data_IF_073407336715
#
_entry.id   IF_073407336715
#
_cell.length_a   1.000
_cell.length_b   1.000
_cell.length_c   1.000
_cell.angle_alpha   90.00
_cell.angle_beta   90.00
_cell.angle_gamma   90.00
#
_symmetry.space_group_name_H-M   'P 1'
#
loop_
_entity.id
_entity.type
_entity.pdbx_description
1 polymer ?
#
# COMPACT_ATOMS: atom_id res chain seq x y z
N UNK A 1 -3.74 -15.94 -77.01
CA UNK A 1 -2.57 -15.77 -76.05
C UNK A 1 -2.26 -14.47 -75.76
N UNK A 2 -2.42 -14.44 -74.00
CA UNK A 2 -1.58 -14.09 -73.11
C UNK A 2 -2.86 -12.72 -72.68
N UNK A 3 -3.12 -12.91 -70.95
CA UNK A 3 -3.59 -12.19 -70.64
C UNK A 3 -3.42 -11.02 -69.88
N UNK A 4 -3.97 -9.82 -69.55
CA UNK A 4 -3.46 -9.22 -68.51
C UNK A 4 -4.19 -7.86 -67.66
N UNK A 5 -4.73 -8.35 -66.86
CA UNK A 5 -5.83 -7.05 -66.04
C UNK A 5 -4.18 -6.66 -65.00
N UNK A 6 -4.28 -5.18 -65.08
CA UNK A 6 -4.20 -4.45 -63.46
C UNK A 6 -4.25 -3.00 -63.46
N UNK A 7 -5.74 -2.69 -63.02
CA UNK A 7 -6.19 -1.38 -62.44
C UNK A 7 -5.06 -1.36 -60.93
N UNK A 8 -4.27 -0.29 -61.40
CA UNK A 8 -2.57 -0.56 -60.19
C UNK A 8 -3.76 0.49 -58.85
N UNK A 9 -4.36 -0.49 -57.86
CA UNK A 9 -4.66 0.35 -56.82
C UNK A 9 -3.42 0.70 -55.86
N UNK A 10 -3.25 2.10 -55.69
CA UNK A 10 -2.73 2.31 -55.08
C UNK A 10 -2.51 2.29 -53.66
N UNK A 11 -1.90 1.41 -52.40
CA UNK A 11 -2.47 1.48 -51.29
C UNK A 11 -2.31 2.21 -50.05
N UNK A 12 -3.69 2.51 -50.12
CA UNK A 12 -4.02 2.87 -49.12
C UNK A 12 -4.11 2.25 -47.60
N UNK A 13 -2.51 2.69 -46.66
CA UNK A 13 -2.18 2.20 -45.98
C UNK A 13 -3.36 2.59 -44.88
N UNK A 14 -3.90 1.62 -44.56
CA UNK A 14 -5.35 1.42 -43.13
C UNK A 14 -4.51 2.16 -42.01
N UNK A 15 -4.57 3.47 -41.52
CA UNK A 15 -3.98 3.67 -40.08
C UNK A 15 -4.91 2.83 -39.26
N UNK A 16 -4.46 2.06 -37.97
CA UNK A 16 -5.13 1.34 -37.23
C UNK A 16 -6.20 2.26 -36.02
N UNK A 17 -6.97 1.43 -35.95
CA UNK A 17 -7.60 2.31 -34.55
C UNK A 17 -6.50 2.61 -33.76
N UNK A 18 -5.73 2.34 -33.29
CA UNK A 18 -5.08 2.73 -32.29
C UNK A 18 -3.87 3.99 -32.00
N UNK A 19 -3.88 4.54 -33.74
CA UNK A 19 -3.20 6.03 -33.09
C UNK A 19 -4.60 6.90 -32.78
N UNK A 20 -4.45 6.70 -31.28
CA UNK A 20 -5.06 8.20 -30.53
C UNK A 20 -3.86 8.94 -30.72
N UNK A 21 -4.21 10.39 -30.91
CA UNK A 21 -3.15 11.58 -31.17
C UNK A 21 -2.71 11.70 -29.75
N UNK A 22 -1.66 11.39 -29.14
CA UNK A 22 -0.96 11.77 -27.99
C UNK A 22 -1.88 12.89 -27.54
N UNK A 23 -2.74 13.00 -26.24
CA UNK A 23 -3.44 13.66 -25.35
C UNK A 23 -2.75 15.10 -25.39
N UNK A 24 -2.95 16.21 -26.76
CA UNK A 24 -2.28 17.42 -26.54
C UNK A 24 -2.17 18.08 -25.35
N UNK A 25 -3.29 18.17 -24.57
CA UNK A 25 -3.38 18.57 -23.00
C UNK A 25 -2.31 17.78 -22.27
N UNK A 26 -2.05 16.86 -22.32
CA UNK A 26 -1.27 15.96 -21.35
C UNK A 26 0.33 15.90 -21.82
N UNK A 27 0.45 16.10 -23.33
CA UNK A 27 1.76 16.85 -23.69
C UNK A 27 1.79 18.32 -23.07
N UNK A 28 1.52 19.06 -23.42
CA UNK A 28 1.51 20.49 -23.58
C UNK A 28 1.52 20.81 -21.79
N UNK A 29 0.73 20.01 -20.70
CA UNK A 29 0.88 20.22 -19.55
C UNK A 29 2.30 19.83 -19.02
N UNK A 30 3.06 18.52 -19.74
CA UNK A 30 4.20 17.99 -19.75
C UNK A 30 5.46 19.09 -19.39
N UNK A 31 5.11 19.23 -20.94
CA UNK A 31 6.00 20.62 -21.27
C UNK A 31 6.14 21.35 -20.68
N UNK A 32 5.13 22.37 -19.71
CA UNK A 32 4.95 23.75 -19.17
C UNK A 32 5.73 22.70 -17.62
N UNK A 33 5.19 21.93 -17.10
CA UNK A 33 6.06 21.14 -15.87
C UNK A 33 7.51 21.21 -16.23
N UNK A 34 8.47 20.64 -17.51
CA UNK A 34 9.72 21.05 -16.83
C UNK A 34 10.15 22.45 -17.00
N UNK A 35 9.69 22.67 -18.04
CA UNK A 35 10.28 24.74 -18.04
C UNK A 35 10.04 24.60 -16.92
N UNK A 36 8.91 25.10 -15.92
CA UNK A 36 8.76 25.39 -14.64
C UNK A 36 9.69 24.29 -13.69
N UNK A 37 9.81 23.47 -13.76
CA UNK A 37 10.84 22.54 -12.91
C UNK A 37 12.75 23.09 -13.23
N UNK A 38 12.64 23.24 -14.72
CA UNK A 38 13.91 23.85 -14.90
C UNK A 38 14.22 25.30 -14.63
N UNK A 39 13.35 26.05 -14.51
CA UNK A 39 13.55 27.55 -13.97
C UNK A 39 13.65 27.46 -12.72
N UNK A 40 13.27 26.63 -11.87
CA UNK A 40 13.37 26.39 -10.30
C UNK A 40 14.34 26.11 -10.26
N UNK A 41 15.28 25.40 -11.07
CA UNK A 41 16.88 24.96 -11.36
C UNK A 41 17.82 25.76 -11.19
N UNK A 42 17.40 26.74 -12.51
CA UNK A 42 17.80 28.17 -12.84
C UNK A 42 18.15 28.80 -11.70
N UNK A 43 16.91 29.53 -11.28
CA UNK A 43 17.08 30.46 -9.78
C UNK A 43 18.19 29.37 -8.78
N UNK A 44 17.92 28.32 -8.50
CA UNK A 44 18.99 27.89 -7.46
C UNK A 44 20.30 27.73 -7.85
N UNK A 45 20.57 27.95 -9.05
CA UNK A 45 21.94 28.23 -9.52
C UNK A 45 22.57 29.78 -9.66
N UNK A 46 21.52 30.58 -9.41
CA UNK A 46 21.86 31.77 -9.73
C UNK A 46 21.83 32.74 -8.26
N UNK A 47 20.92 31.87 -7.45
CA UNK A 47 21.04 32.56 -5.71
C UNK A 47 22.29 32.24 -5.19
N UNK A 48 22.60 33.37 -4.44
CA UNK A 48 23.93 32.94 -3.24
C UNK A 48 23.20 32.92 -2.17
N UNK A 49 22.12 32.83 -2.21
CA UNK A 49 21.18 32.61 -0.43
C UNK A 49 21.07 31.12 -0.04
N UNK A 50 21.59 30.45 0.27
CA UNK A 50 21.21 28.94 1.00
C UNK A 50 19.93 28.50 1.00
N UNK A 51 18.87 29.50 1.61
CA UNK A 51 17.37 29.21 2.06
C UNK A 51 16.79 29.14 0.58
N UNK A 52 17.42 30.25 0.14
CA UNK A 52 16.37 30.62 -1.68
C UNK A 52 16.87 29.09 -2.49
N UNK A 53 18.33 29.04 -2.81
CA UNK A 53 18.64 27.51 -3.44
C UNK A 53 17.77 26.61 -2.91
N UNK A 54 17.87 26.39 -2.04
CA UNK A 54 17.13 24.55 -0.93
C UNK A 54 15.64 25.27 -1.60
N UNK A 55 15.00 26.13 -1.17
CA UNK A 55 13.50 25.92 -1.65
C UNK A 55 13.49 25.87 -3.43
N UNK A 56 14.04 25.92 -4.08
CA UNK A 56 14.30 26.06 -5.44
C UNK A 56 14.35 24.92 -5.82
N UNK A 57 15.16 24.47 -5.40
CA UNK A 57 15.51 22.74 -6.17
C UNK A 57 14.78 21.71 -5.21
N UNK A 58 13.97 22.12 -4.30
CA UNK A 58 12.79 21.57 -3.58
C UNK A 58 11.59 21.86 -3.88
N UNK A 59 11.49 23.06 -4.70
CA UNK A 59 9.92 23.34 -6.12
C UNK A 59 10.40 22.78 -7.08
N UNK A 60 11.49 22.49 -7.86
CA UNK A 60 11.70 22.13 -9.07
C UNK A 60 11.53 20.68 -8.84
N UNK A 61 12.18 19.78 -8.31
CA UNK A 61 11.95 18.22 -7.96
C UNK A 61 9.99 18.04 -7.75
N UNK A 62 9.48 18.92 -6.70
CA UNK A 62 8.03 18.51 -6.25
C UNK A 62 7.42 18.49 -7.85
N UNK A 63 7.66 19.70 -8.71
CA UNK A 63 7.00 20.06 -9.73
C UNK A 63 7.16 18.44 -10.65
N UNK A 64 8.70 18.12 -10.69
CA UNK A 64 9.07 17.23 -12.24
C UNK A 64 8.28 15.92 -11.53
N UNK A 65 8.27 15.72 -10.03
CA UNK A 65 7.86 14.09 -9.14
C UNK A 65 6.21 14.41 -9.05
N UNK A 66 5.31 15.69 -9.65
CA UNK A 66 3.53 15.38 -9.61
C UNK A 66 3.47 15.48 -11.02
N UNK A 67 4.60 15.85 -12.34
CA UNK A 67 4.27 15.61 -13.62
C UNK A 67 4.95 14.37 -14.05
N UNK A 68 5.07 13.33 -13.00
CA UNK A 68 5.89 11.85 -14.08
C UNK A 68 7.21 11.89 -14.43
N UNK A 69 8.19 12.96 -14.58
CA UNK A 69 9.04 13.38 -15.18
C UNK A 69 10.61 12.87 -14.23
N UNK A 70 11.39 12.06 -14.92
CA UNK A 70 12.34 11.54 -14.19
C UNK A 70 13.53 12.58 -13.76
N UNK A 71 14.35 12.79 -12.89
CA UNK A 71 15.19 13.83 -12.36
C UNK A 71 16.08 13.83 -12.97
N UNK A 72 16.80 12.98 -13.52
CA UNK A 72 17.93 12.57 -14.20
C UNK A 72 17.51 13.50 -15.80
N UNK A 73 16.62 13.94 -16.13
CA UNK A 73 16.17 14.70 -17.02
C UNK A 73 16.59 16.56 -17.21
N UNK A 74 16.90 16.24 -15.62
CA UNK A 74 17.59 18.12 -15.17
C UNK A 74 19.06 17.99 -14.35
N UNK A 75 19.63 19.04 -14.88
CA UNK A 75 20.44 19.31 -14.10
C UNK A 75 20.96 20.15 -13.19
N UNK A 76 20.31 19.33 -11.98
CA UNK A 76 19.77 19.73 -10.78
C UNK A 76 20.97 20.47 -9.88
N UNK A 77 21.33 21.22 -9.07
CA UNK A 77 22.58 21.98 -8.95
C UNK A 77 22.56 21.30 -7.29
N UNK A 78 24.01 20.61 -7.26
CA UNK A 78 24.58 20.22 -5.75
C UNK A 78 24.07 18.55 -6.10
N UNK A 79 23.91 18.05 -7.22
CA UNK A 79 23.17 16.97 -7.49
C UNK A 79 24.09 16.20 -8.32
N UNK A 80 25.16 15.98 -7.80
CA UNK A 80 26.40 15.63 -8.35
C UNK A 80 26.23 14.06 -7.50
N UNK A 81 28.15 13.62 -8.36
CA UNK A 81 28.11 11.69 -7.59
C UNK A 81 28.81 11.93 -6.43
N UNK A 82 29.25 13.39 -5.88
CA UNK A 82 29.67 13.53 -4.58
C UNK A 82 28.12 13.88 -3.49
N UNK A 83 27.59 14.04 -3.81
CA UNK A 83 26.38 14.56 -3.01
C UNK A 83 25.92 13.44 -2.87
N UNK A 84 25.99 11.81 -3.62
CA UNK A 84 25.31 10.70 -3.49
C UNK A 84 26.46 9.79 -2.57
N UNK A 85 27.70 9.97 -2.84
CA UNK A 85 28.63 9.46 -1.90
C UNK A 85 28.63 9.75 -0.88
N UNK A 86 28.44 11.13 -0.31
CA UNK A 86 28.76 11.73 0.83
C UNK A 86 27.26 11.23 1.47
N UNK A 87 25.94 11.37 0.91
CA UNK A 87 24.87 10.84 1.53
C UNK A 87 24.79 9.04 1.65
N UNK A 88 25.83 8.44 0.95
CA UNK A 88 26.00 6.97 1.68
C UNK A 88 27.28 6.73 2.70
N UNK A 89 27.78 7.58 2.70
CA UNK A 89 28.68 7.92 3.39
C UNK A 89 27.84 7.64 4.82
N UNK A 90 27.24 8.97 4.90
CA UNK A 90 26.73 9.24 6.45
C UNK A 90 25.18 8.09 6.49
N UNK A 91 24.94 7.80 5.41
CA UNK A 91 23.83 6.54 6.06
C UNK A 91 24.83 5.14 6.32
N UNK A 92 26.18 5.21 5.58
CA UNK A 92 27.20 3.70 6.56
C UNK A 92 27.67 4.38 7.84
N UNK A 93 27.52 5.70 8.15
CA UNK A 93 27.89 5.71 9.81
C UNK A 93 26.85 6.07 10.61
N UNK A 94 25.39 5.90 10.04
CA UNK A 94 24.36 5.55 11.02
C UNK A 94 24.13 4.31 11.07
N UNK A 95 24.20 3.46 9.88
CA UNK A 95 24.12 2.14 10.49
C UNK A 95 25.31 1.00 11.06
N UNK A 96 26.51 2.26 11.55
CA UNK A 96 27.65 1.34 12.10
C UNK A 96 27.25 1.96 13.91
N UNK A 97 27.16 3.11 13.89
CA UNK A 97 26.38 3.56 15.47
C UNK A 97 25.13 2.99 15.71
N UNK A 98 24.33 2.82 14.95
CA UNK A 98 23.31 1.47 15.35
C UNK A 98 23.82 0.59 15.63
N UNK A 99 24.62 -0.40 14.95
CA UNK A 99 24.94 -1.60 14.76
C UNK A 99 25.85 -1.94 16.46
N UNK A 100 26.82 -0.48 16.40
CA UNK A 100 27.75 -0.18 17.72
C UNK A 100 26.59 -0.33 18.80
N UNK A 101 25.51 0.45 19.05
CA UNK A 101 24.70 0.65 19.84
C UNK A 101 24.00 -0.47 20.09
N UNK A 102 23.26 -0.87 19.48
CA UNK A 102 22.68 -2.67 19.10
C UNK A 102 23.36 -3.57 19.57
N UNK A 103 24.61 -3.35 19.71
CA UNK A 103 25.55 -4.61 19.55
C UNK A 103 25.01 -5.65 18.75
N UNK A 104 25.77 -5.25 17.68
CA UNK A 104 24.78 -6.73 16.56
C UNK A 104 25.93 -7.56 16.69
N UNK A 105 25.54 -8.87 16.75
CA UNK A 105 26.33 -9.73 16.42
C UNK A 105 26.71 -10.03 15.07
N UNK A 106 27.87 -10.70 14.54
CA UNK A 106 29.17 -10.85 13.50
C UNK A 106 27.57 -11.58 12.03
N UNK A 107 26.67 -12.42 12.88
CA UNK A 107 25.68 -13.06 11.97
C UNK A 107 24.39 -12.47 11.75
N UNK A 108 24.10 -11.23 12.61
CA UNK A 108 22.93 -11.08 12.89
C UNK A 108 22.33 -9.42 12.02
N UNK A 109 21.12 -9.61 11.66
CA UNK A 109 21.18 -8.17 11.07
C UNK A 109 20.62 -7.27 11.72
N UNK A 110 20.74 -5.71 11.51
CA UNK A 110 20.48 -4.62 12.06
C UNK A 110 19.11 -4.60 12.38
N UNK A 111 18.13 -5.34 11.94
CA UNK A 111 16.81 -5.61 11.86
C UNK A 111 16.33 -6.35 13.00
N UNK A 112 17.60 -7.84 13.12
CA UNK A 112 16.88 -9.24 14.27
C UNK A 112 17.40 -8.23 15.58
N UNK A 113 19.02 -7.58 15.47
CA UNK A 113 19.04 -7.00 16.71
C UNK A 113 17.99 -6.02 17.31
N UNK A 114 17.64 -5.09 16.49
CA UNK A 114 16.35 -4.51 16.84
C UNK A 114 15.32 -5.43 17.83
N UNK A 115 14.65 -6.01 16.86
CA UNK A 115 13.91 -6.87 16.81
C UNK A 115 14.23 -7.62 18.43
N UNK A 116 15.46 -7.96 19.35
CA UNK A 116 16.19 -8.40 19.94
C UNK A 116 15.90 -7.39 21.31
N UNK A 117 16.59 -6.38 21.06
CA UNK A 117 16.29 -5.11 22.31
C UNK A 117 14.76 -4.94 22.33
N UNK A 118 13.83 -5.05 21.41
CA UNK A 118 12.64 -5.05 21.60
C UNK A 118 12.19 -5.67 22.46
N UNK A 119 12.26 -6.91 22.30
CA UNK A 119 12.14 -8.47 23.20
C UNK A 119 12.38 -8.32 24.45
N UNK A 120 13.59 -8.06 24.59
CA UNK A 120 14.25 -8.13 25.62
C UNK A 120 13.08 -6.78 26.41
N UNK A 121 13.35 -5.47 26.21
CA UNK A 121 12.92 -4.41 26.60
C UNK A 121 11.12 -4.70 27.26
N UNK A 122 10.39 -5.61 26.54
CA UNK A 122 9.32 -5.89 26.73
C UNK A 122 8.93 -6.77 27.71
N UNK A 123 10.13 -7.92 28.09
CA UNK A 123 10.41 -8.63 28.82
C UNK A 123 10.48 -7.66 30.08
N UNK A 124 11.36 -7.14 30.01
CA UNK A 124 11.92 -6.59 31.78
C UNK A 124 10.63 -5.87 31.59
N UNK A 125 9.73 -4.76 30.86
CA UNK A 125 8.75 -4.18 31.13
C UNK A 125 8.09 -5.10 32.19
N UNK A 126 7.42 -6.37 31.03
CA UNK A 126 6.68 -7.43 31.82
C UNK A 126 7.56 -7.80 33.59
N UNK A 127 8.59 -8.08 33.78
CA UNK A 127 8.70 -8.53 35.12
C UNK A 127 8.93 -7.10 35.56
N UNK A 128 9.45 -6.13 35.49
CA UNK A 128 8.83 -5.00 36.42
C UNK A 128 7.75 -4.88 36.73
N UNK A 129 6.41 -4.87 36.24
CA UNK A 129 5.30 -4.86 35.83
C UNK A 129 4.62 -6.21 36.93
N UNK A 130 5.08 -7.56 36.66
CA UNK A 130 5.57 -8.28 37.87
C UNK A 130 5.83 -7.91 39.43
N UNK A 131 6.64 -7.28 39.73
CA UNK A 131 7.43 -6.95 40.42
C UNK A 131 6.48 -5.32 41.69
N UNK A 132 6.29 -4.91 40.82
CA UNK A 132 5.18 -4.26 40.92
C UNK A 132 3.73 -4.26 41.24
N UNK A 133 3.33 -5.89 41.64
CA UNK A 133 1.94 -6.34 41.92
C UNK A 133 0.87 -5.68 40.42
N UNK A 134 1.31 -5.52 39.36
CA UNK A 134 0.45 -5.11 38.18
C UNK A 134 -0.24 -6.55 37.85
N UNK A 135 -1.31 -7.06 37.62
CA UNK A 135 -1.64 -8.03 36.79
C UNK A 135 -1.28 -8.09 35.45
N UNK A 136 -0.38 -9.10 34.80
CA UNK A 136 -0.34 -8.76 33.59
C UNK A 136 -1.72 -8.59 32.80
N UNK A 137 -1.48 -7.48 32.00
CA UNK A 137 -2.79 -7.04 31.52
C UNK A 137 -3.32 -8.39 30.48
N UNK A 138 -4.77 -8.59 30.71
CA UNK A 138 -5.48 -9.81 30.46
C UNK A 138 -4.98 -9.82 28.53
N UNK A 139 -4.72 -11.03 28.47
CA UNK A 139 -4.33 -11.11 26.76
C UNK A 139 -5.61 -10.52 26.50
N UNK A 140 -5.72 -9.94 25.15
CA UNK A 140 -6.38 -9.52 24.57
C UNK A 140 -7.55 -10.39 24.16
N UNK A 141 -8.41 -10.29 24.57
CA UNK A 141 -9.35 -11.83 24.05
C UNK A 141 -10.15 -11.28 22.62
N UNK A 142 -9.18 -12.13 21.56
CA UNK A 142 -9.39 -11.76 20.09
C UNK A 142 -10.65 -11.92 19.72
N UNK A 143 -10.81 -13.75 20.26
CA UNK A 143 -12.36 -13.37 19.96
C UNK A 143 -13.23 -12.87 19.92
N UNK A 144 -13.13 -12.35 21.53
CA UNK A 144 -14.37 -11.09 21.98
C UNK A 144 -14.22 -10.38 21.43
N UNK A 145 -12.98 -9.25 20.65
CA UNK A 145 -13.14 -7.78 20.33
C UNK A 145 -13.37 -8.49 18.26
N UNK A 146 -13.29 -9.87 18.10
CA UNK A 146 -13.79 -9.96 16.86
C UNK A 146 -15.37 -9.67 16.99
N UNK A 147 -15.99 -10.53 17.49
CA UNK A 147 -17.20 -10.71 18.00
C UNK A 147 -18.53 -9.34 18.12
N UNK A 148 -17.28 -8.48 19.35
CA UNK A 148 -17.72 -7.21 19.11
C UNK A 148 -17.61 -6.63 17.84
N UNK A 149 -16.67 -6.32 16.83
CA UNK A 149 -16.55 -5.56 15.22
C UNK A 149 -17.58 -6.07 14.43
N UNK A 150 -18.06 -7.74 14.90
CA UNK A 150 -19.51 -8.34 14.04
C UNK A 150 -20.65 -8.01 14.30
N UNK A 151 -20.66 -7.67 15.72
CA UNK A 151 -21.81 -6.89 16.71
C UNK A 151 -22.26 -5.93 15.72
N UNK A 152 -21.06 -4.90 15.84
CA UNK A 152 -21.17 -3.57 15.36
C UNK A 152 -21.70 -3.18 13.79
N UNK A 153 -21.21 -4.25 13.03
CA UNK A 153 -21.19 -3.88 11.44
C UNK A 153 -22.46 -5.00 11.28
N UNK A 154 -22.81 -5.71 11.84
CA UNK A 154 -24.07 -6.67 11.76
C UNK A 154 -24.88 -7.07 13.31
N UNK A 155 -25.72 -5.90 13.45
CA UNK A 155 -26.62 -5.63 14.72
C UNK A 155 -27.30 -6.99 15.08
N UNK A 156 -27.55 -7.47 13.88
CA UNK A 156 -28.64 -8.90 13.94
C UNK A 156 -28.94 -9.39 13.14
N UNK A 157 -28.85 -10.63 13.07
CA UNK A 157 -28.59 -11.89 12.32
C UNK A 157 -29.45 -11.85 10.84
N UNK A 158 -30.57 -10.66 10.94
CA UNK A 158 -31.57 -10.73 10.03
C UNK A 158 -30.52 -9.51 9.20
N UNK A 159 -29.59 -8.52 9.49
CA UNK A 159 -28.93 -7.32 9.32
C UNK A 159 -27.51 -8.81 7.85
N UNK A 160 -27.23 -9.29 8.81
CA UNK A 160 -25.83 -10.97 7.72
C UNK A 160 -26.94 -11.00 6.77
N UNK A 161 -28.23 -11.54 6.88
CA UNK A 161 -29.01 -12.04 6.00
C UNK A 161 -29.55 -11.56 4.91
N UNK A 162 -29.69 -10.33 4.94
CA UNK A 162 -29.76 -8.95 4.16
C UNK A 162 -28.60 -8.95 3.09
N UNK A 163 -27.69 -8.78 3.70
CA UNK A 163 -25.90 -8.30 3.56
C UNK A 163 -25.68 -9.81 2.19
N UNK A 164 -26.02 -10.74 2.60
CA UNK A 164 -25.85 -11.95 2.09
C UNK A 164 -26.68 -11.88 0.91
N UNK A 165 -28.05 -11.48 0.88
CA UNK A 165 -29.07 -11.62 -0.17
C UNK A 165 -28.45 -10.53 -1.05
N UNK A 166 -28.39 -9.46 -0.07
CA UNK A 166 -27.84 -8.40 -1.71
C UNK A 166 -26.38 -8.61 -2.09
N UNK A 167 -25.77 -9.72 -1.84
CA UNK A 167 -24.57 -10.49 -3.03
C UNK A 167 -24.66 -11.59 -3.64
N UNK A 168 -25.93 -12.03 -3.37
CA UNK A 168 -26.51 -13.10 -4.44
C UNK A 168 -26.32 -14.56 -3.50
N UNK A 169 -26.22 -14.23 -1.94
CA UNK A 169 -26.05 -15.74 -1.29
C UNK A 169 -27.42 -16.31 -0.41
N UNK A 170 -27.88 -17.07 -1.05
CA UNK A 170 -28.68 -17.51 -0.35
C UNK A 170 -28.78 -18.21 1.21
N UNK A 171 -29.14 -17.73 2.54
CA UNK A 171 -28.84 -18.09 3.20
C UNK A 171 -30.35 -18.92 3.96
N UNK A 172 -30.77 -20.35 4.18
CA UNK A 172 -31.53 -20.89 4.56
C UNK A 172 -31.45 -21.40 6.17
N UNK A 173 -32.75 -21.28 7.15
CA UNK A 173 -32.75 -21.79 8.05
C UNK A 173 -33.05 -23.17 8.10
N UNK A 174 -31.99 -23.89 8.85
CA UNK A 174 -32.94 -25.46 9.31
C UNK A 174 -32.47 -25.90 10.70
N UNK A 175 -33.08 -27.11 10.96
CA UNK A 175 -32.68 -27.32 12.36
C UNK A 175 -31.28 -28.62 12.48
N UNK A 176 -30.10 -28.08 13.24
CA UNK A 176 -29.23 -29.10 13.37
C UNK A 176 -30.01 -30.21 13.66
N UNK A 177 -29.98 -31.51 12.90
CA UNK A 177 -30.28 -32.93 13.24
C UNK A 177 -29.07 -33.09 14.95
N UNK A 178 -28.26 -32.68 14.48
CA UNK A 178 -27.23 -32.87 16.20
C UNK A 178 -27.74 -32.46 17.52
N UNK A 179 -28.07 -30.69 17.16
CA UNK A 179 -28.90 -30.13 18.05
C UNK A 179 -30.36 -29.46 17.92
N UNK A 180 -31.27 -29.88 17.94
CA UNK A 180 -32.51 -29.67 17.29
C UNK A 180 -32.96 -28.47 18.17
N UNK A 181 -32.65 -28.17 19.22
CA UNK A 181 -33.18 -26.87 20.07
C UNK A 181 -32.20 -25.55 19.21
N UNK A 182 -30.49 -25.77 18.22
CA UNK A 182 -30.33 -24.36 18.00
C UNK A 182 -30.44 -24.24 16.51
N UNK A 183 -30.93 -23.25 16.27
CA UNK A 183 -31.01 -22.28 14.27
C UNK A 183 -30.08 -22.80 13.97
N UNK A 184 -29.89 -23.36 12.82
CA UNK A 184 -28.30 -23.05 12.11
C UNK A 184 -28.74 -22.37 10.35
N UNK A 185 -27.98 -22.44 10.02
CA UNK A 185 -28.28 -21.66 8.81
C UNK A 185 -27.37 -22.46 7.15
N UNK A 186 -27.74 -22.52 6.39
CA UNK A 186 -27.40 -23.27 5.14
C UNK A 186 -27.21 -22.18 4.50
N UNK A 187 -25.58 -22.17 3.85
CA UNK A 187 -25.20 -20.89 3.01
C UNK A 187 -25.23 -21.75 1.65
N UNK A 188 -25.72 -20.87 0.97
CA UNK A 188 -25.43 -21.88 -0.68
C UNK A 188 -24.51 -21.51 -1.37
N UNK A 189 -23.61 -22.29 -1.94
CA UNK A 189 -22.13 -22.62 -2.13
C UNK A 189 -20.99 -23.08 -0.88
N UNK A 190 -21.34 -23.21 -0.27
CA UNK A 190 -20.39 -23.63 0.95
C UNK A 190 -21.08 -25.08 1.40
N UNK A 191 -21.00 -25.71 1.02
CA UNK A 191 -21.83 -27.02 1.06
C UNK A 191 -22.69 -27.47 2.16
N UNK A 192 -23.26 -28.21 3.31
CA UNK A 192 -24.33 -28.75 3.60
C UNK A 192 -23.70 -28.10 5.64
N UNK A 193 -22.56 -27.98 5.77
CA UNK A 193 -22.58 -27.53 6.69
C UNK A 193 -23.47 -26.62 7.17
N UNK A 194 -23.62 -26.49 8.31
CA UNK A 194 -24.55 -25.51 9.08
C UNK A 194 -23.96 -24.68 9.92
N UNK A 195 -24.42 -23.79 9.54
CA UNK A 195 -23.60 -22.33 9.92
C UNK A 195 -24.19 -21.95 11.60
N UNK A 196 -23.63 -21.56 12.50
CA UNK A 196 -24.15 -20.51 13.64
C UNK A 196 -24.14 -19.07 13.34
N UNK A 197 -24.86 -18.41 14.44
CA UNK A 197 -24.95 -17.04 14.19
C UNK A 197 -23.60 -16.42 14.25
N UNK A 198 -22.35 -16.38 14.98
CA UNK A 198 -21.43 -15.67 14.62
C UNK A 198 -20.21 -16.47 13.13
N UNK A 199 -20.72 -17.41 12.79
CA UNK A 199 -20.26 -18.67 11.29
C UNK A 199 -21.27 -17.33 10.00
N UNK A 200 -22.35 -17.40 10.42
CA UNK A 200 -23.27 -16.36 9.56
C UNK A 200 -22.96 -14.78 9.55
N UNK A 201 -21.82 -14.56 10.78
CA UNK A 201 -22.24 -12.39 10.39
C UNK A 201 -20.42 -12.92 9.78
N UNK A 202 -19.78 -13.66 10.17
CA UNK A 202 -18.44 -13.98 9.93
C UNK A 202 -18.25 -13.88 8.43
N UNK A 203 -19.27 -14.86 7.75
CA UNK A 203 -19.49 -14.50 6.01
C UNK A 203 -20.06 -13.30 6.03
N UNK A 204 -21.30 -12.84 6.74
CA UNK A 204 -21.71 -11.36 5.87
C UNK A 204 -20.22 -10.69 5.62
N UNK A 205 -19.41 -10.73 6.69
CA UNK A 205 -18.56 -9.86 6.84
C UNK A 205 -17.10 -10.15 5.35
N UNK A 206 -16.90 -11.38 5.02
CA UNK A 206 -16.12 -11.64 4.10
C UNK A 206 -17.17 -11.52 2.83
N UNK A 207 -18.18 -11.47 2.49
CA UNK A 207 -18.99 -11.48 1.31
C UNK A 207 -18.77 -9.63 0.89
N UNK A 208 -18.93 -9.09 1.65
CA UNK A 208 -19.32 -7.67 2.11
C UNK A 208 -17.99 -6.79 2.29
N UNK A 209 -17.39 -7.06 3.05
CA UNK A 209 -15.78 -6.27 3.15
C UNK A 209 -15.25 -6.52 2.51
#
# INVERSE_FOLDING_TARGET
MIAGHATGDAPRLSLGPDDTPPDDGRMAAKLRAVRLAAKCFDIARSSRFEGERDAAISRGIAIAKKAGLRLELFNIPGWDESCLRDALAAAADTQERWASALRVADDETIYDAKRRAFDEAASAAAERDRQAGRRAGAALDREALRKAELLDRWPTVHAAINALRARQVKAEVGDDILRPTTRVWFVSGWGVTPFDEWQLREKADEVCG
#
